data_IF_955733996634
#
_entry.id   IF_955733996634
#
_cell.length_a   1.000
_cell.length_b   1.000
_cell.length_c   1.000
_cell.angle_alpha   90.00
_cell.angle_beta   90.00
_cell.angle_gamma   90.00
#
_symmetry.space_group_name_H-M   'P 1'
#
loop_
_entity.id
_entity.type
_entity.pdbx_description
1 polymer ?
#
# COMPACT_ATOMS: atom_id res chain seq x y z
N UNK A 1 26.92 -10.14 13.02
CA UNK A 1 25.95 -10.88 13.50
C UNK A 1 24.90 -9.26 13.55
N UNK A 2 24.10 -9.28 12.66
CA UNK A 2 23.36 -8.41 12.42
C UNK A 2 22.33 -8.05 13.45
N UNK A 3 22.37 -7.71 14.45
CA UNK A 3 21.27 -7.44 15.07
C UNK A 3 20.31 -6.60 14.70
N UNK A 4 19.25 -7.21 14.03
CA UNK A 4 17.83 -6.60 13.72
C UNK A 4 17.42 -6.40 14.79
N UNK A 5 17.78 -5.12 15.20
CA UNK A 5 16.71 -4.68 16.43
C UNK A 5 15.19 -4.70 15.64
N UNK A 6 14.65 -5.04 16.45
CA UNK A 6 12.89 -4.98 15.31
C UNK A 6 12.51 -3.75 15.96
N UNK A 7 12.32 -2.46 14.83
CA UNK A 7 11.83 -1.04 15.52
C UNK A 7 11.04 -1.28 15.62
N UNK A 8 10.61 -0.96 17.51
CA UNK A 8 9.01 -0.73 18.01
C UNK A 8 8.53 0.27 16.73
N UNK A 9 7.19 -0.75 16.22
CA UNK A 9 6.65 0.01 15.52
C UNK A 9 6.31 1.98 15.79
N UNK A 10 6.51 2.92 15.23
CA UNK A 10 6.96 4.20 15.64
C UNK A 10 5.35 4.78 15.99
N UNK A 11 4.93 4.84 17.05
CA UNK A 11 3.63 5.45 17.19
C UNK A 11 3.08 6.50 16.49
N UNK A 12 2.36 6.41 15.26
CA UNK A 12 1.99 7.65 14.72
C UNK A 12 0.69 7.74 14.86
N UNK A 13 0.44 9.19 14.41
CA UNK A 13 -1.27 10.06 14.60
C UNK A 13 -1.54 10.09 12.80
N UNK A 14 -2.40 9.67 12.90
CA UNK A 14 -2.69 10.06 11.24
C UNK A 14 -3.90 10.88 11.80
N UNK A 15 -3.90 12.19 11.06
CA UNK A 15 -5.23 13.33 10.98
C UNK A 15 -6.24 13.05 10.08
N UNK A 16 -7.54 12.77 10.52
CA UNK A 16 -8.90 12.94 10.04
C UNK A 16 -9.86 14.15 9.84
N UNK A 17 -10.49 13.94 9.07
CA UNK A 17 -11.76 14.94 8.76
C UNK A 17 -13.00 14.13 8.66
N UNK A 18 -14.35 14.30 9.13
CA UNK A 18 -15.55 13.93 8.97
C UNK A 18 -16.03 14.83 7.64
N UNK A 19 -16.54 13.77 6.73
CA UNK A 19 -17.18 13.74 5.48
C UNK A 19 -18.73 12.97 5.38
N UNK A 20 -19.94 13.96 4.95
CA UNK A 20 -20.70 12.97 4.78
C UNK A 20 -21.18 12.68 3.51
N UNK A 21 -21.70 11.21 3.19
CA UNK A 21 -21.84 11.02 1.94
C UNK A 21 -22.77 11.45 1.18
N UNK A 22 -22.42 11.95 -0.01
CA UNK A 22 -23.47 12.48 -0.54
C UNK A 22 -23.60 11.72 -2.17
N UNK A 23 -23.53 10.83 -2.14
CA UNK A 23 -24.15 9.89 -3.29
C UNK A 23 -25.42 9.50 -2.92
N UNK A 24 -26.85 9.59 -3.69
CA UNK A 24 -28.13 9.19 -3.71
C UNK A 24 -28.13 7.60 -2.85
N UNK A 25 -27.31 7.04 -3.97
CA UNK A 25 -27.41 5.54 -4.25
C UNK A 25 -27.51 4.98 -3.25
N UNK A 26 -26.36 5.09 -2.35
CA UNK A 26 -25.92 4.35 -1.67
C UNK A 26 -26.88 4.06 -0.38
N UNK A 27 -27.04 3.06 0.24
CA UNK A 27 -27.64 2.75 1.65
C UNK A 27 -27.03 4.09 3.09
N UNK A 28 -26.13 4.43 2.31
CA UNK A 28 -25.22 5.81 3.53
C UNK A 28 -24.95 6.63 3.28
N UNK A 29 -26.77 6.78 2.23
CA UNK A 29 -26.72 8.70 2.28
C UNK A 29 -26.86 9.17 3.39
N UNK A 30 -26.31 10.33 3.41
CA UNK A 30 -26.49 11.44 4.67
C UNK A 30 -26.03 10.99 5.62
N UNK A 31 -24.86 9.62 5.98
CA UNK A 31 -24.37 9.62 7.23
C UNK A 31 -22.89 9.86 6.97
N UNK A 32 -22.17 10.19 8.13
CA UNK A 32 -20.97 10.89 8.51
C UNK A 32 -20.05 9.85 8.29
N UNK A 33 -18.84 9.93 7.69
CA UNK A 33 -17.52 8.75 8.06
C UNK A 33 -16.15 9.84 7.89
N UNK A 34 -14.88 9.00 8.94
CA UNK A 34 -13.65 9.94 9.41
C UNK A 34 -13.19 9.47 7.75
N UNK A 35 -12.72 10.41 7.02
CA UNK A 35 -11.56 10.13 6.20
C UNK A 35 -10.62 10.91 6.08
N UNK A 36 -9.09 10.25 5.98
CA UNK A 36 -7.88 10.69 6.20
C UNK A 36 -7.53 11.68 5.96
N UNK A 37 -6.43 12.51 6.19
CA UNK A 37 -5.88 13.69 5.87
C UNK A 37 -4.53 13.66 5.62
N UNK A 38 -3.93 13.39 4.17
CA UNK A 38 -3.07 13.23 3.92
C UNK A 38 -1.94 14.64 3.65
N UNK A 39 -1.03 14.42 4.88
CA UNK A 39 0.34 15.81 4.84
C UNK A 39 0.60 16.00 3.22
N UNK A 40 2.07 14.84 2.72
CA UNK A 40 2.24 15.14 2.05
C UNK A 40 2.56 14.20 1.02
N UNK A 41 2.84 14.21 0.01
CA UNK A 41 3.78 12.52 -1.04
C UNK A 41 5.13 13.11 -0.42
N UNK A 42 5.56 11.71 0.06
CA UNK A 42 6.97 12.27 0.00
C UNK A 42 7.35 11.19 -1.55
N UNK A 43 8.94 12.16 -1.89
CA UNK A 43 9.67 11.42 -3.45
C UNK A 43 10.33 10.23 -3.08
N UNK A 44 10.17 9.29 -3.83
CA UNK A 44 11.82 8.52 -4.08
C UNK A 44 12.68 9.14 -3.65
N UNK A 45 13.09 9.92 -4.11
CA UNK A 45 14.67 10.69 -3.52
C UNK A 45 14.54 11.16 -2.11
N UNK A 46 14.02 11.71 -1.90
CA UNK A 46 13.53 12.21 -0.61
C UNK A 46 13.34 10.99 0.54
N UNK A 47 12.92 9.70 0.12
CA UNK A 47 13.11 8.36 1.21
C UNK A 47 14.33 7.84 1.20
N UNK A 48 15.22 8.13 -0.44
CA UNK A 48 16.51 7.52 -0.33
C UNK A 48 17.69 8.60 0.50
N UNK A 49 16.98 9.87 0.90
CA UNK A 49 18.09 11.05 1.27
C UNK A 49 17.68 10.60 2.38
N UNK A 50 16.86 10.20 3.17
CA UNK A 50 16.46 10.21 4.83
C UNK A 50 16.73 8.60 4.99
N UNK A 51 16.79 7.57 4.08
CA UNK A 51 17.45 5.95 4.66
C UNK A 51 19.23 6.24 4.59
N UNK A 52 19.58 7.50 4.08
CA UNK A 52 21.03 7.53 4.08
C UNK A 52 21.53 8.00 5.10
N UNK A 53 20.79 9.20 5.59
CA UNK A 53 21.41 10.06 6.42
C UNK A 53 22.17 9.99 8.01
N UNK A 54 21.73 8.28 8.17
CA UNK A 54 22.42 7.41 9.80
C UNK A 54 22.96 5.91 8.78
N UNK A 55 22.69 6.31 8.00
CA UNK A 55 23.65 4.81 7.42
C UNK A 55 25.17 4.79 6.38
N UNK A 56 26.15 4.12 6.35
CA UNK A 56 26.71 4.28 6.10
C UNK A 56 27.12 4.19 4.19
N UNK A 57 25.81 4.04 3.67
CA UNK A 57 25.35 3.23 2.40
C UNK A 57 25.50 5.15 1.91
N UNK A 58 25.65 5.42 0.60
CA UNK A 58 25.77 6.38 -0.41
C UNK A 58 24.49 6.48 -1.35
N UNK A 59 24.00 8.04 -1.82
CA UNK A 59 22.65 7.86 -2.19
C UNK A 59 23.06 7.31 -3.47
N UNK A 60 23.57 7.49 -4.00
CA UNK A 60 24.05 6.58 -5.16
C UNK A 60 23.73 5.33 -5.41
N UNK A 61 24.39 4.40 -4.05
CA UNK A 61 24.14 3.13 -4.39
C UNK A 61 23.10 2.42 -3.81
N UNK A 62 22.13 3.45 -2.88
CA UNK A 62 20.98 3.41 -2.46
C UNK A 62 20.15 3.37 -3.85
N UNK A 63 19.91 4.40 -4.16
CA UNK A 63 19.33 4.60 -5.46
C UNK A 63 19.24 3.43 -6.51
N UNK A 64 20.34 3.01 -7.11
CA UNK A 64 20.92 1.82 -7.53
C UNK A 64 20.44 0.03 -7.39
N UNK A 65 20.26 0.41 -6.00
CA UNK A 65 19.97 -0.67 -5.30
C UNK A 65 18.53 -0.61 -5.02
N UNK A 66 17.55 0.87 -5.14
CA UNK A 66 16.04 0.35 -5.22
C UNK A 66 15.70 0.28 -6.80
N UNK A 67 16.36 0.90 -7.74
CA UNK A 67 15.64 0.63 -9.28
C UNK A 67 15.87 -0.82 -9.46
N UNK A 68 17.56 -1.80 -9.25
CA UNK A 68 16.95 -3.01 -9.31
C UNK A 68 16.40 -3.76 -8.68
N UNK A 69 16.43 -3.37 -7.70
CA UNK A 69 15.20 -4.02 -6.81
C UNK A 69 13.55 -3.95 -7.68
N UNK A 70 13.19 -2.20 -7.71
CA UNK A 70 12.05 -2.33 -8.32
C UNK A 70 11.56 -3.13 -9.62
N UNK A 71 12.86 -3.21 -10.46
CA UNK A 71 13.39 -3.92 -12.09
C UNK A 71 12.54 -5.60 -11.87
N UNK A 72 12.94 -6.08 -10.27
CA UNK A 72 12.97 -7.69 -10.50
C UNK A 72 11.56 -8.26 -9.74
N UNK A 73 11.41 -6.84 -8.66
CA UNK A 73 9.49 -6.99 -8.49
C UNK A 73 8.97 -6.34 -9.78
N UNK A 74 8.99 -5.82 -10.33
CA UNK A 74 7.61 -5.80 -11.77
C UNK A 74 7.79 -7.11 -12.49
N UNK A 75 8.62 -7.58 -12.65
CA UNK A 75 8.93 -8.45 -13.57
C UNK A 75 8.45 -10.01 -12.44
N UNK A 76 8.37 -10.15 -11.80
CA UNK A 76 7.59 -11.04 -10.93
C UNK A 76 5.92 -10.63 -10.56
N UNK A 77 5.80 -9.46 -10.70
CA UNK A 77 4.56 -9.47 -10.22
C UNK A 77 3.61 -9.40 -12.11
N UNK A 78 4.36 -8.96 -12.86
CA UNK A 78 3.65 -8.93 -14.51
C UNK A 78 3.56 -10.72 -14.63
N UNK A 79 4.27 -11.92 -14.45
CA UNK A 79 4.64 -13.07 -14.62
C UNK A 79 3.15 -13.57 -13.79
N UNK A 80 2.74 -12.96 -12.69
CA UNK A 80 1.63 -13.40 -11.73
C UNK A 80 1.93 -14.05 -10.64
N UNK A 81 3.77 -13.83 -10.28
CA UNK A 81 3.94 -14.25 -9.14
C UNK A 81 3.56 -13.15 -7.44
N UNK A 82 3.22 -13.94 -6.29
CA UNK A 82 3.61 -12.95 -5.71
C UNK A 82 4.47 -12.78 -4.60
N UNK A 83 4.69 -11.27 -3.91
CA UNK A 83 5.71 -10.83 -3.68
C UNK A 83 5.49 -10.75 -2.31
N UNK A 84 6.26 -11.13 -1.56
CA UNK A 84 6.51 -10.79 -0.04
C UNK A 84 7.70 -9.92 0.65
N UNK A 85 7.03 -8.64 0.53
CA UNK A 85 8.20 -7.85 1.28
C UNK A 85 8.17 -8.20 2.70
N UNK A 86 9.55 -8.03 3.58
CA UNK A 86 9.61 -8.38 4.97
C UNK A 86 9.16 -6.96 5.34
N UNK A 87 8.52 -6.88 6.41
CA UNK A 87 7.67 -5.81 7.14
C UNK A 87 6.60 -5.43 6.61
N UNK A 88 6.04 -5.02 5.58
CA UNK A 88 5.25 -4.46 4.60
C UNK A 88 4.16 -5.77 4.54
N UNK A 89 4.28 -6.72 3.40
CA UNK A 89 3.11 -7.22 3.51
C UNK A 89 3.45 -8.18 2.06
N UNK A 90 2.39 -8.37 2.09
CA UNK A 90 2.47 -9.21 0.25
C UNK A 90 1.66 -8.30 -0.84
N UNK A 91 2.32 -8.01 -1.92
CA UNK A 91 1.96 -7.65 -3.28
C UNK A 91 1.74 -8.90 -3.66
N UNK A 92 0.57 -8.61 -4.69
CA UNK A 92 0.21 -9.25 -6.06
C UNK A 92 -0.72 -8.51 -7.10
N UNK A 93 -0.80 -8.55 -8.16
CA UNK A 93 -1.57 -8.21 -9.28
C UNK A 93 -2.80 -9.06 -9.10
N UNK A 94 -3.94 -8.40 -9.33
CA UNK A 94 -5.24 -9.26 -9.09
C UNK A 94 -5.92 -8.47 -10.75
N UNK A 95 -6.88 -9.67 -11.44
CA UNK A 95 -7.25 -9.11 -12.69
C UNK A 95 -9.01 -8.40 -12.41
N UNK A 96 -8.96 -7.57 -13.38
CA UNK A 96 -10.34 -6.94 -13.40
C UNK A 96 -11.04 -7.09 -14.53
N UNK A 97 -12.00 -7.98 -14.02
CA UNK A 97 -12.94 -8.88 -14.82
C UNK A 97 -14.33 -8.57 -14.84
N UNK A 98 -15.24 -8.14 -15.59
CA UNK A 98 -16.48 -8.36 -15.68
C UNK A 98 -17.32 -9.99 -15.86
N UNK A 99 -17.95 -9.89 -14.81
CA UNK A 99 -18.87 -10.91 -15.02
C UNK A 99 -19.90 -11.47 -15.71
N UNK A 100 -19.97 -13.00 -15.84
CA UNK A 100 -20.55 -13.06 -16.67
C UNK A 100 -22.09 -14.48 -16.59
N UNK A 101 -23.15 -14.49 -16.88
CA UNK A 101 -23.69 -15.57 -16.07
C UNK A 101 -23.10 -16.78 -16.56
N UNK A 102 -23.16 -17.61 -17.76
CA UNK A 102 -22.33 -18.69 -18.44
C UNK A 102 -20.91 -18.66 -18.66
N UNK A 103 -20.45 -19.79 -18.50
CA UNK A 103 -19.09 -20.33 -18.63
C UNK A 103 -18.30 -20.21 -20.07
N UNK A 104 -18.80 -20.30 -20.86
CA UNK A 104 -18.99 -20.56 -22.42
C UNK A 104 -19.20 -18.79 -23.26
N UNK A 105 -20.09 -18.14 -22.16
CA UNK A 105 -19.88 -16.76 -22.83
C UNK A 105 -18.59 -15.82 -22.86
N UNK A 106 -17.68 -16.45 -21.75
CA UNK A 106 -16.75 -15.62 -21.21
C UNK A 106 -15.19 -15.67 -21.91
N UNK A 107 -14.81 -14.18 -22.26
CA UNK A 107 -14.28 -13.97 -23.41
C UNK A 107 -12.92 -13.01 -23.23
N UNK A 108 -11.62 -13.33 -22.70
CA UNK A 108 -10.83 -12.52 -21.93
C UNK A 108 -10.54 -11.10 -22.67
N UNK A 109 -10.15 -10.75 -24.20
CA UNK A 109 -10.38 -9.79 -24.85
C UNK A 109 -11.52 -8.61 -24.70
N UNK A 110 -12.74 -8.92 -24.31
CA UNK A 110 -13.84 -8.51 -24.07
C UNK A 110 -13.49 -8.21 -22.22
N UNK A 111 -13.90 -9.35 -21.20
CA UNK A 111 -14.09 -9.11 -20.03
C UNK A 111 -13.31 -8.86 -19.29
N UNK A 112 -11.86 -9.01 -19.97
CA UNK A 112 -10.99 -8.56 -18.85
C UNK A 112 -10.77 -6.76 -18.95
N UNK A 113 -10.67 -5.96 -17.77
CA UNK A 113 -10.66 -4.72 -18.64
C UNK A 113 -9.34 -4.61 -17.83
N UNK A 114 -8.67 -4.76 -17.09
CA UNK A 114 -7.00 -4.87 -17.19
C UNK A 114 -6.70 -5.70 -15.61
N UNK A 115 -5.57 -5.03 -15.02
CA UNK A 115 -5.05 -5.54 -13.35
C UNK A 115 -4.93 -4.34 -12.78
N UNK A 116 -5.17 -4.83 -11.25
CA UNK A 116 -4.36 -3.27 -10.25
C UNK A 116 -3.59 -4.42 -9.11
N UNK A 117 -2.69 -3.85 -8.79
CA UNK A 117 -2.05 -4.31 -7.73
C UNK A 117 -2.72 -3.98 -6.33
N UNK A 118 -2.40 -5.38 -5.27
CA UNK A 118 -3.40 -5.79 -4.55
C UNK A 118 -2.54 -5.70 -3.36
N UNK A 119 -2.37 -4.82 -2.41
CA UNK A 119 -1.48 -4.80 -1.12
C UNK A 119 -2.00 -5.83 0.39
N UNK A 120 -1.84 -6.45 1.04
CA UNK A 120 -1.79 -7.67 1.76
C UNK A 120 -1.19 -6.47 2.77
N UNK A 121 -1.39 -5.94 4.38
CA UNK A 121 -0.37 -5.79 5.17
C UNK A 121 0.28 -7.15 6.22
N UNK A 122 1.13 -7.18 6.08
CA UNK A 122 1.84 -8.25 7.46
C UNK A 122 0.88 -8.07 8.42
N UNK A 123 0.19 -9.38 9.02
CA UNK A 123 0.15 -9.57 10.43
C UNK A 123 1.01 -10.45 11.32
N UNK A 124 1.11 -9.86 12.24
CA UNK A 124 1.52 -10.93 13.43
C UNK A 124 0.33 -11.02 14.72
N UNK A 125 -0.23 -12.02 15.09
CA UNK A 125 -0.59 -12.49 16.14
C UNK A 125 -2.06 -11.71 15.92
N UNK A 126 -2.59 -12.07 15.03
CA UNK A 126 -4.29 -11.23 14.27
C UNK A 126 -3.54 -9.72 14.52
N UNK A 127 -2.45 -8.90 14.83
CA UNK A 127 -2.77 -7.26 14.25
C UNK A 127 -2.17 -7.29 13.16
N UNK A 128 -2.25 -5.97 12.57
CA UNK A 128 -1.19 -5.78 11.48
C UNK A 128 -0.24 -4.70 11.48
N UNK A 129 1.13 -5.54 11.59
CA UNK A 129 2.26 -4.67 12.05
C UNK A 129 2.18 -3.03 11.67
N UNK A 130 2.46 -2.94 10.26
CA UNK A 130 1.75 -1.77 9.92
C UNK A 130 1.09 -0.54 10.35
N UNK A 131 -0.06 -1.02 10.49
CA UNK A 131 -0.63 0.20 11.60
C UNK A 131 -0.94 -0.03 13.12
N UNK A 132 -0.44 -1.39 13.60
CA UNK A 132 -0.20 -1.13 15.15
C UNK A 132 0.44 -0.28 15.79
N UNK A 133 -0.19 0.45 16.68
CA UNK A 133 -0.28 1.75 17.76
C UNK A 133 -0.73 3.42 17.36
N UNK A 134 -1.12 2.95 15.79
CA UNK A 134 -1.61 4.27 15.10
C UNK A 134 -2.94 4.83 16.25
N UNK A 135 -2.59 6.38 16.01
CA UNK A 135 -3.18 7.01 16.69
C UNK A 135 -4.13 7.94 16.00
N UNK A 136 -5.58 8.74 16.12
CA UNK A 136 -5.86 9.50 15.03
C UNK A 136 -6.33 10.66 15.86
N UNK A 137 -6.34 11.67 15.01
CA UNK A 137 -6.68 13.27 15.60
C UNK A 137 -7.21 13.90 14.87
N UNK A 138 -8.17 14.41 15.19
CA UNK A 138 -9.53 15.55 14.35
C UNK A 138 -8.56 16.40 13.46
N UNK A 139 -8.76 17.00 12.24
CA UNK A 139 -7.93 18.01 12.06
C UNK A 139 -9.16 19.19 12.28
N UNK A 140 -8.16 20.15 13.14
CA UNK A 140 -8.60 21.43 13.25
C UNK A 140 -9.03 22.66 12.00
N UNK A 141 -10.34 22.68 11.64
CA UNK A 141 -10.58 23.81 10.94
C UNK A 141 -10.20 25.24 11.39
#
# INVERSE_FOLDING_TARGET
>A
MLAYSYLCPQKGTMKYRIKKETKPKLPTFGKYKAVAVHQQTISSDQLIKEACEQNPISEDVMTAAVIRLSEVINRHLRQGDRIRLREWGLMKLEIESDKVDRLEDFRAKKHIRGVRLHFIPESSDGSQALYDGITFEKERQ
#
